data_IF_787854764800
#
_entry.id   IF_787854764800
#
_cell.length_a   1.000
_cell.length_b   1.000
_cell.length_c   1.000
_cell.angle_alpha   90.00
_cell.angle_beta   90.00
_cell.angle_gamma   90.00
#
_symmetry.space_group_name_H-M   'P 1'
#
loop_
_entity.id
_entity.type
_entity.pdbx_description
1 polymer ?
#
# COMPACT_ATOMS: atom_id res chain seq x y z
N UNK A 1 72.76 -29.72 21.56
CA UNK A 1 71.70 -29.39 20.64
C UNK A 1 71.01 -28.08 21.29
N UNK A 2 71.16 -27.16 20.47
CA UNK A 2 70.73 -25.63 21.03
C UNK A 2 68.97 -25.51 20.58
N UNK A 3 68.32 -25.60 21.66
CA UNK A 3 66.47 -25.26 20.90
C UNK A 3 66.63 -23.72 20.91
N UNK A 4 65.97 -23.36 19.97
CA UNK A 4 65.91 -21.73 18.98
C UNK A 4 64.20 -21.78 19.52
N UNK A 5 63.66 -20.82 20.60
CA UNK A 5 62.05 -20.28 20.36
C UNK A 5 62.41 -19.44 19.55
N UNK A 6 61.37 -19.85 18.43
CA UNK A 6 60.82 -18.59 17.67
C UNK A 6 59.67 -17.83 18.50
N UNK A 7 59.94 -16.75 18.46
CA UNK A 7 58.43 -16.01 19.09
C UNK A 7 57.75 -15.17 18.09
N UNK A 8 56.50 -16.38 17.88
CA UNK A 8 55.22 -15.53 17.37
C UNK A 8 54.54 -14.31 17.51
N UNK A 9 55.15 -13.31 16.87
CA UNK A 9 54.44 -11.75 17.11
C UNK A 9 52.75 -11.93 16.46
N UNK A 10 51.86 -12.03 16.62
CA UNK A 10 49.91 -11.80 16.14
C UNK A 10 50.04 -10.52 16.64
N UNK A 11 50.22 -9.73 15.08
CA UNK A 11 49.99 -8.44 15.25
C UNK A 11 48.44 -8.27 15.09
N UNK A 12 47.65 -8.29 15.92
CA UNK A 12 46.03 -8.18 16.10
C UNK A 12 45.56 -6.37 15.27
N UNK A 13 45.17 -7.25 14.03
CA UNK A 13 44.87 -6.05 13.26
C UNK A 13 43.37 -5.67 13.47
N UNK A 14 43.12 -4.37 14.64
CA UNK A 14 41.99 -3.66 14.89
C UNK A 14 41.21 -3.32 12.93
N UNK A 15 40.56 -3.74 12.56
CA UNK A 15 39.65 -3.78 11.70
C UNK A 15 38.54 -2.70 12.18
N UNK A 16 38.75 -1.26 12.11
CA UNK A 16 38.21 -0.21 12.11
C UNK A 16 37.25 -0.33 11.28
N UNK A 17 35.94 -0.91 11.84
CA UNK A 17 34.82 -0.89 10.63
C UNK A 17 34.10 0.94 11.12
N UNK A 18 34.55 1.56 9.70
CA UNK A 18 33.74 2.94 9.94
C UNK A 18 31.97 2.67 10.05
N UNK A 19 31.88 2.74 11.66
CA UNK A 19 30.41 3.02 12.34
C UNK A 19 29.87 4.16 10.98
N UNK A 20 28.87 4.08 10.18
CA UNK A 20 28.00 4.49 9.88
C UNK A 20 27.83 6.28 9.99
N UNK A 21 28.12 7.21 9.58
CA UNK A 21 27.57 8.64 10.41
C UNK A 21 26.87 8.96 9.64
N UNK A 22 25.20 8.11 11.13
CA UNK A 22 23.90 8.62 11.14
C UNK A 22 23.48 10.10 11.31
N UNK A 23 24.46 11.14 10.93
CA UNK A 23 24.12 12.57 11.34
C UNK A 23 23.39 13.15 10.23
N UNK A 24 22.25 13.97 10.77
CA UNK A 24 21.51 14.48 9.58
C UNK A 24 22.03 15.94 8.51
N UNK A 25 22.86 16.01 8.51
CA UNK A 25 23.51 16.87 7.75
C UNK A 25 23.88 16.04 6.52
N UNK A 26 24.62 14.73 6.42
CA UNK A 26 24.90 13.34 5.74
C UNK A 26 23.63 12.72 4.72
N UNK A 27 22.76 12.67 6.32
CA UNK A 27 21.46 12.18 5.62
C UNK A 27 20.89 13.38 4.83
N UNK A 28 20.69 13.86 4.78
CA UNK A 28 20.15 15.68 3.86
C UNK A 28 20.32 15.26 2.81
N UNK A 29 22.18 15.05 2.53
CA UNK A 29 23.11 15.43 1.64
C UNK A 29 22.80 14.41 0.43
N UNK A 30 22.64 13.06 0.88
CA UNK A 30 22.14 11.77 0.48
C UNK A 30 20.93 11.79 -0.44
N UNK A 31 19.68 12.34 0.43
CA UNK A 31 18.58 12.49 0.13
C UNK A 31 18.46 13.15 -1.31
N UNK A 32 19.22 14.46 -0.92
CA UNK A 32 19.42 15.24 -1.98
C UNK A 32 20.03 14.76 -3.52
N UNK A 33 21.34 14.30 -2.99
CA UNK A 33 21.87 13.07 -4.18
C UNK A 33 21.40 12.56 -4.86
N UNK A 34 20.77 11.75 -4.36
CA UNK A 34 19.82 10.46 -4.66
C UNK A 34 18.46 10.89 -5.19
N UNK A 35 17.40 12.19 -5.20
CA UNK A 35 16.81 12.75 -5.32
C UNK A 35 16.93 12.65 -6.81
N UNK A 36 18.24 13.92 -6.67
CA UNK A 36 18.67 14.49 -8.12
C UNK A 36 18.96 13.54 -8.96
N UNK A 37 19.86 12.61 -8.71
CA UNK A 37 20.00 11.63 -9.90
C UNK A 37 19.07 11.22 -10.57
N UNK A 38 18.12 10.23 -9.31
CA UNK A 38 17.46 9.28 -9.56
C UNK A 38 15.85 9.17 -9.61
N UNK A 39 15.65 10.80 -9.98
CA UNK A 39 13.79 11.16 -9.17
C UNK A 39 13.39 11.33 -11.13
N UNK A 40 12.47 10.21 -11.35
CA UNK A 40 11.96 10.33 -12.79
C UNK A 40 11.58 11.92 -13.28
N UNK A 41 10.49 12.38 -12.42
CA UNK A 41 10.12 14.29 -12.50
C UNK A 41 10.97 15.24 -11.62
N UNK A 42 12.71 15.09 -11.70
CA UNK A 42 13.43 15.88 -11.23
C UNK A 42 13.24 16.97 -11.94
N UNK A 43 13.44 16.81 -12.71
CA UNK A 43 13.85 18.06 -14.66
C UNK A 43 12.44 18.73 -14.16
N UNK A 44 11.40 18.55 -14.32
CA UNK A 44 9.36 18.80 -14.48
C UNK A 44 9.65 19.66 -13.43
N UNK A 45 10.32 19.24 -11.93
CA UNK A 45 9.91 19.66 -10.62
C UNK A 45 10.76 21.27 -10.38
N UNK A 46 11.97 20.49 -10.67
CA UNK A 46 13.08 21.58 -10.57
C UNK A 46 13.73 22.26 -11.88
N UNK A 47 12.71 23.13 -12.96
CA UNK A 47 12.91 24.23 -14.19
C UNK A 47 13.38 25.16 -13.53
N UNK A 48 13.30 26.05 -15.03
CA UNK A 48 14.10 27.40 -14.52
C UNK A 48 13.48 28.12 -13.56
N UNK A 49 11.90 27.84 -13.51
CA UNK A 49 10.97 28.95 -12.55
C UNK A 49 11.29 28.52 -11.40
N UNK A 50 11.69 27.10 -10.59
CA UNK A 50 11.45 26.47 -9.92
C UNK A 50 13.04 26.28 -9.13
N UNK A 51 14.15 26.54 -10.04
CA UNK A 51 15.27 26.32 -9.35
C UNK A 51 16.22 27.32 -8.28
N UNK A 52 15.44 28.70 -8.50
CA UNK A 52 16.44 29.52 -7.34
C UNK A 52 15.68 29.47 -5.94
N UNK A 53 14.16 28.80 -6.10
CA UNK A 53 13.52 28.57 -4.89
C UNK A 53 13.59 27.05 -4.21
N UNK A 54 14.31 26.18 -5.32
CA UNK A 54 14.91 25.10 -4.98
C UNK A 54 15.96 25.26 -4.36
N UNK A 55 17.51 26.23 -4.54
CA UNK A 55 18.29 26.10 -4.42
C UNK A 55 18.09 27.41 -2.84
N UNK A 56 17.75 27.49 -2.99
CA UNK A 56 17.00 29.07 -1.38
C UNK A 56 16.70 27.58 -0.05
N UNK A 57 15.55 26.86 -0.35
CA UNK A 57 15.76 25.86 0.27
C UNK A 57 16.76 24.80 0.44
N UNK A 58 16.99 24.34 -0.52
CA UNK A 58 18.34 23.19 0.14
C UNK A 58 19.85 23.74 0.77
N UNK A 59 19.68 25.12 0.76
CA UNK A 59 21.04 25.94 1.51
C UNK A 59 20.49 25.83 2.88
N UNK A 60 19.33 26.60 2.95
CA UNK A 60 18.28 26.46 4.04
C UNK A 60 18.66 25.25 4.99
N UNK A 61 17.96 23.98 4.60
CA UNK A 61 17.77 22.62 4.89
C UNK A 61 19.86 22.13 5.83
N UNK A 62 20.75 22.67 4.83
CA UNK A 62 21.51 22.12 5.00
C UNK A 62 22.46 22.84 6.24
N UNK A 63 22.10 23.96 6.18
CA UNK A 63 22.36 24.84 7.39
C UNK A 63 21.92 24.35 8.99
N UNK A 64 20.62 24.26 8.33
CA UNK A 64 19.65 23.49 9.56
C UNK A 64 19.95 22.46 9.96
N UNK A 65 20.29 21.29 9.33
CA UNK A 65 20.86 20.28 9.56
C UNK A 65 22.03 19.87 10.50
N UNK A 66 22.89 21.01 10.35
CA UNK A 66 24.25 20.60 11.34
C UNK A 66 23.77 20.81 12.53
N UNK A 67 22.72 21.52 13.15
CA UNK A 67 22.17 21.70 14.72
C UNK A 67 21.24 20.47 14.95
N UNK A 68 21.08 19.52 14.03
CA UNK A 68 20.26 17.94 14.29
C UNK A 68 21.10 17.32 14.88
N UNK A 69 20.69 16.37 15.91
CA UNK A 69 21.74 15.46 16.77
C UNK A 69 20.52 14.19 16.52
N UNK A 70 19.01 14.45 16.71
CA UNK A 70 18.14 13.01 16.78
C UNK A 70 17.23 12.84 15.35
N UNK A 71 17.67 11.36 15.14
CA UNK A 71 16.71 10.89 13.91
C UNK A 71 15.47 11.50 13.19
N UNK A 72 14.27 11.72 14.81
CA UNK A 72 12.96 12.01 14.37
C UNK A 72 12.98 13.45 13.84
N UNK A 73 14.06 14.53 14.23
CA UNK A 73 13.97 15.73 14.08
C UNK A 73 14.50 15.53 12.51
N UNK A 74 15.63 15.58 12.73
CA UNK A 74 16.05 14.76 10.96
C UNK A 74 14.91 14.26 10.05
N UNK A 75 14.57 13.75 10.30
CA UNK A 75 13.37 13.11 9.22
C UNK A 75 11.90 14.37 9.15
N UNK A 76 11.86 15.07 10.30
CA UNK A 76 11.19 16.70 9.65
C UNK A 76 11.38 17.54 8.95
N UNK A 77 13.24 17.81 9.26
CA UNK A 77 13.59 18.42 8.35
C UNK A 77 13.72 17.73 6.71
N UNK A 78 14.02 16.89 6.90
CA UNK A 78 13.78 16.00 5.32
C UNK A 78 12.24 15.31 4.78
N UNK A 79 11.12 16.01 5.34
CA UNK A 79 9.85 15.98 4.95
C UNK A 79 9.84 17.61 4.29
N UNK A 80 10.13 18.53 5.20
CA UNK A 80 10.33 19.92 4.14
C UNK A 80 10.75 19.79 2.92
N UNK A 81 11.76 19.25 2.83
CA UNK A 81 12.68 19.00 1.29
C UNK A 81 11.83 17.85 0.26
N UNK A 82 11.13 16.78 0.48
CA UNK A 82 10.04 16.10 0.41
C UNK A 82 9.19 17.16 -0.37
N UNK A 83 8.69 18.19 0.54
CA UNK A 83 7.38 18.66 -0.01
C UNK A 83 7.64 19.87 -0.89
N UNK A 84 8.68 20.15 -1.59
CA UNK A 84 8.62 20.57 -2.49
C UNK A 84 8.79 20.36 -3.86
N UNK A 85 8.60 18.87 -4.19
CA UNK A 85 7.94 18.20 -5.49
C UNK A 85 6.86 17.95 -5.30
N UNK A 86 5.84 18.15 -4.36
CA UNK A 86 4.30 17.75 -4.57
C UNK A 86 4.39 16.69 -4.86
N UNK A 87 4.78 15.22 -5.25
CA UNK A 87 4.45 14.44 -5.62
C UNK A 87 4.30 12.99 -4.54
N UNK A 88 3.01 12.40 -4.95
CA UNK A 88 2.64 11.21 -3.97
C UNK A 88 3.36 10.04 -3.80
N UNK A 89 4.46 9.76 -5.29
CA UNK A 89 4.83 8.37 -5.36
C UNK A 89 6.12 8.92 -4.77
N UNK A 90 6.54 10.21 -4.23
CA UNK A 90 7.85 9.97 -3.64
C UNK A 90 7.72 9.78 -2.32
N UNK A 91 8.21 8.89 -1.98
CA UNK A 91 8.30 8.50 -0.76
C UNK A 91 9.62 8.43 0.25
N UNK A 92 8.77 8.78 1.50
CA UNK A 92 10.04 9.12 2.56
C UNK A 92 9.62 8.41 4.12
N UNK A 93 10.21 7.30 4.35
CA UNK A 93 9.60 6.55 5.88
C UNK A 93 10.60 7.02 6.45
N UNK A 94 10.36 6.99 7.79
CA UNK A 94 11.25 7.00 9.21
C UNK A 94 10.65 5.74 10.04
N UNK A 95 11.11 4.85 9.29
CA UNK A 95 11.20 3.22 10.80
C UNK A 95 11.94 3.04 11.85
N UNK A 96 11.66 4.41 13.15
CA UNK A 96 12.01 4.19 14.21
C UNK A 96 12.66 2.88 14.93
N UNK A 97 13.98 2.62 14.80
CA UNK A 97 14.21 1.42 15.60
C UNK A 97 12.97 0.73 16.46
N UNK A 98 12.01 0.04 16.51
CA UNK A 98 10.95 -0.22 17.08
C UNK A 98 11.58 -0.92 18.73
N UNK A 99 11.68 -0.18 19.48
CA UNK A 99 12.09 -0.82 20.96
C UNK A 99 11.43 -2.57 20.88
N UNK A 100 11.82 -3.10 20.82
CA UNK A 100 11.74 -4.36 20.83
C UNK A 100 10.98 -4.72 22.43
N UNK A 101 9.72 -4.82 22.56
CA UNK A 101 9.15 -5.21 23.64
C UNK A 101 9.33 -6.41 23.27
N UNK A 102 10.11 -7.35 24.92
CA UNK A 102 9.96 -8.77 25.00
C UNK A 102 8.37 -9.34 25.56
N UNK A 103 8.20 -10.14 24.55
CA UNK A 103 6.99 -11.54 24.91
C UNK A 103 7.22 -11.67 25.94
N UNK A 104 6.39 -11.50 26.71
CA UNK A 104 5.99 -12.16 28.49
C UNK A 104 5.05 -12.94 28.24
N UNK A 105 5.12 -14.43 29.25
CA UNK A 105 3.87 -14.77 29.04
C UNK A 105 2.40 -14.62 30.09
N UNK A 106 1.42 -15.23 30.40
CA UNK A 106 0.77 -15.63 31.34
C UNK A 106 0.22 -16.65 31.53
N UNK A 107 0.31 -17.35 32.76
CA UNK A 107 -0.46 -18.47 32.90
C UNK A 107 -1.53 -18.73 32.92
N UNK A 108 -2.48 -18.49 31.75
CA UNK A 108 -3.92 -18.92 31.55
C UNK A 108 -4.33 -20.17 30.40
N UNK A 109 -4.80 -20.65 30.78
CA UNK A 109 -5.90 -21.47 29.55
C UNK A 109 -7.62 -21.12 29.32
N UNK A 110 -8.04 -21.65 28.58
CA UNK A 110 -9.70 -21.06 28.45
C UNK A 110 -10.36 -21.61 29.44
N UNK A 111 -10.54 -22.41 30.17
CA UNK A 111 -11.28 -22.84 31.35
C UNK A 111 -10.50 -21.78 32.46
N UNK A 112 -9.75 -21.03 32.88
CA UNK A 112 -9.51 -19.89 33.20
C UNK A 112 -10.16 -18.79 33.10
N UNK A 113 -9.58 -18.48 31.90
CA UNK A 113 -10.24 -17.10 31.10
C UNK A 113 -11.67 -17.43 31.28
N UNK A 114 -12.31 -18.11 30.69
CA UNK A 114 -14.55 -18.33 31.32
C UNK A 114 -14.50 -17.93 32.23
N UNK A 115 -13.93 -18.30 33.71
CA UNK A 115 -13.86 -18.61 34.75
C UNK A 115 -13.72 -17.46 35.76
N UNK A 116 -12.47 -16.43 34.80
CA UNK A 116 -12.18 -14.99 35.17
C UNK A 116 -13.67 -14.12 34.67
N UNK A 117 -14.06 -13.82 33.46
CA UNK A 117 -14.79 -13.50 32.78
C UNK A 117 -16.53 -13.63 33.33
N UNK A 118 -16.52 -14.71 33.61
CA UNK A 118 -18.17 -15.33 34.88
C UNK A 118 -18.00 -14.57 35.48
N UNK A 119 -17.22 -14.21 36.59
CA UNK A 119 -16.88 -13.73 38.05
C UNK A 119 -16.94 -12.46 37.75
N UNK A 120 -16.73 -12.19 36.44
CA UNK A 120 -16.28 -10.17 36.10
C UNK A 120 -17.39 -9.91 35.33
N UNK A 121 -18.62 -10.39 34.83
CA UNK A 121 -19.21 -10.49 33.84
C UNK A 121 -20.17 -8.81 34.18
N UNK A 122 -20.14 -8.51 35.26
CA UNK A 122 -20.83 -7.23 35.65
C UNK A 122 -19.77 -5.66 35.10
N UNK A 123 -18.28 -6.04 35.15
CA UNK A 123 -17.22 -5.25 34.81
C UNK A 123 -16.45 -5.64 33.75
N UNK A 124 -16.50 -5.94 32.98
CA UNK A 124 -15.76 -6.23 31.68
C UNK A 124 -15.59 -5.13 31.40
N UNK A 125 -13.98 -4.80 30.74
CA UNK A 125 -13.79 -4.08 29.94
C UNK A 125 -14.30 -4.63 28.46
N UNK A 126 -14.74 -3.75 27.74
CA UNK A 126 -15.28 -3.80 26.06
C UNK A 126 -14.69 -5.23 25.45
N UNK A 127 -12.74 -4.99 25.73
CA UNK A 127 -11.91 -5.55 25.05
C UNK A 127 -12.13 -7.54 26.13
N UNK A 128 -12.79 -7.61 26.84
CA UNK A 128 -12.53 -8.59 27.70
C UNK A 128 -13.09 -9.70 27.08
N UNK A 129 -12.75 -11.06 26.95
CA UNK A 129 -13.19 -11.81 26.27
C UNK A 129 -12.54 -13.40 25.57
N UNK A 130 -13.08 -14.27 24.83
CA UNK A 130 -12.28 -14.59 24.19
C UNK A 130 -12.36 -14.26 22.84
N UNK A 131 -11.34 -14.30 22.04
CA UNK A 131 -11.38 -14.07 20.39
C UNK A 131 -10.93 -15.19 19.96
N UNK A 132 -11.16 -15.46 18.22
CA UNK A 132 -11.10 -16.20 17.32
C UNK A 132 -10.27 -15.20 16.17
N UNK A 133 -9.53 -15.09 15.42
CA UNK A 133 -8.78 -14.98 14.43
C UNK A 133 -9.66 -15.33 13.58
N UNK A 134 -10.47 -14.25 12.52
CA UNK A 134 -11.84 -15.15 11.23
C UNK A 134 -10.96 -16.21 10.64
N UNK A 135 -9.63 -16.04 10.28
CA UNK A 135 -8.82 -17.03 8.95
C UNK A 135 -8.43 -18.25 10.26
N UNK A 136 -8.84 -18.46 11.50
CA UNK A 136 -8.42 -19.67 12.43
C UNK A 136 -7.32 -19.73 12.89
N UNK A 137 -6.48 -18.42 12.52
CA UNK A 137 -4.85 -18.20 12.76
C UNK A 137 -4.50 -18.21 14.26
N UNK A 138 -5.40 -17.71 15.02
CA UNK A 138 -4.66 -17.68 16.54
C UNK A 138 -5.91 -17.53 17.22
N UNK A 139 -6.42 -18.02 18.43
CA UNK A 139 -7.51 -17.59 19.67
C UNK A 139 -6.10 -17.41 20.73
N UNK A 140 -7.12 -16.20 21.49
CA UNK A 140 -6.81 -15.52 22.64
C UNK A 140 -7.77 -15.06 23.17
N UNK A 141 -7.01 -15.29 24.91
CA UNK A 141 -8.12 -14.79 26.22
C UNK A 141 -7.60 -12.98 26.01
N UNK A 142 -8.57 -12.12 25.97
CA UNK A 142 -8.43 -11.07 26.23
C UNK A 142 -8.47 -10.67 27.49
N UNK A 143 -7.84 -10.40 28.73
CA UNK A 143 -7.84 -10.28 29.96
C UNK A 143 -6.97 -9.27 30.72
N UNK A 144 -7.82 -7.92 31.60
CA UNK A 144 -6.76 -7.54 32.61
C UNK A 144 -5.49 -8.45 32.97
N UNK A 145 -4.25 -7.48 32.50
CA UNK A 145 -3.12 -7.82 32.71
C UNK A 145 -3.13 -7.57 34.34
N UNK A 146 -1.99 -9.04 34.60
CA UNK A 146 -2.46 -9.34 36.43
C UNK A 146 -1.10 -8.57 36.72
N UNK A 147 0.11 -7.91 36.06
CA UNK A 147 0.88 -7.01 36.81
C UNK A 147 0.84 -5.73 35.81
N UNK A 148 -0.08 -5.36 35.15
CA UNK A 148 -0.69 -3.84 34.72
C UNK A 148 -2.00 -3.34 35.17
N UNK A 149 -2.50 -3.16 35.60
CA UNK A 149 -3.97 -2.96 35.86
C UNK A 149 -4.68 -2.08 34.97
N UNK A 150 -3.50 -1.11 33.64
CA UNK A 150 -4.19 -0.46 33.25
C UNK A 150 -3.87 -0.87 31.42
N UNK A 151 -3.91 -1.92 31.73
CA UNK A 151 -3.41 -2.72 30.56
C UNK A 151 -4.31 -4.02 30.11
N UNK A 152 -4.76 -4.41 29.08
CA UNK A 152 -5.68 -5.55 28.58
C UNK A 152 -4.48 -6.59 27.99
N UNK A 153 -4.02 -7.55 27.88
CA UNK A 153 -3.48 -8.61 27.60
C UNK A 153 -3.98 -9.73 26.85
N UNK A 154 -3.82 -10.06 25.25
CA UNK A 154 -4.52 -11.06 24.63
C UNK A 154 -3.80 -12.34 25.05
N UNK A 155 -3.87 -13.24 25.68
CA UNK A 155 -2.96 -14.42 25.71
C UNK A 155 -3.37 -15.48 24.91
N UNK A 156 -2.37 -15.74 24.30
CA UNK A 156 -2.60 -17.10 23.28
C UNK A 156 -3.26 -18.25 24.21
N UNK A 157 -4.34 -18.91 23.55
CA UNK A 157 -4.81 -20.61 23.86
C UNK A 157 -4.52 -21.21 23.00
N UNK A 158 -4.88 -21.02 21.51
CA UNK A 158 -4.32 -21.49 20.49
C UNK A 158 -3.83 -20.51 19.31
N UNK A 159 -2.84 -21.68 18.42
CA UNK A 159 -1.90 -20.72 17.39
C UNK A 159 -1.58 -21.69 16.43
N UNK A 160 -2.17 -21.46 14.79
CA UNK A 160 -1.50 -22.33 13.97
C UNK A 160 0.14 -22.05 13.58
N UNK A 161 0.75 -20.84 14.05
CA UNK A 161 2.13 -20.83 14.08
C UNK A 161 2.86 -21.47 15.12
N UNK A 162 3.68 -22.43 14.87
CA UNK A 162 4.37 -23.13 16.16
C UNK A 162 5.41 -21.85 16.62
N UNK A 163 5.81 -20.93 16.26
CA UNK A 163 6.62 -19.74 17.37
C UNK A 163 5.40 -19.44 18.46
N UNK A 164 4.76 -19.33 18.17
CA UNK A 164 3.70 -18.99 19.09
C UNK A 164 3.12 -20.22 19.94
N UNK A 165 3.34 -20.24 21.65
CA UNK A 165 2.58 -21.57 22.52
C UNK A 165 1.77 -20.66 23.62
N UNK A 166 0.73 -21.37 24.29
CA UNK A 166 -0.26 -20.95 24.79
C UNK A 166 0.60 -20.57 26.02
N UNK A 167 -0.16 -19.57 26.27
CA UNK A 167 0.01 -18.82 27.25
C UNK A 167 0.93 -17.40 26.97
N UNK A 168 1.87 -17.64 25.64
CA UNK A 168 2.44 -15.79 25.18
C UNK A 168 1.37 -14.95 25.08
N UNK A 169 1.75 -13.99 25.17
CA UNK A 169 0.80 -12.53 25.11
C UNK A 169 1.17 -11.75 23.60
N UNK A 170 -0.01 -12.16 22.83
CA UNK A 170 0.01 -11.89 21.37
C UNK A 170 -0.10 -10.09 21.22
N UNK A 171 -0.80 -9.54 22.16
CA UNK A 171 -1.00 -8.63 21.90
C UNK A 171 -1.41 -7.37 23.15
N UNK A 172 -1.31 -6.36 23.68
CA UNK A 172 -1.26 -5.55 24.35
C UNK A 172 -2.00 -4.43 24.28
N UNK A 173 -3.12 -4.29 24.53
CA UNK A 173 -4.21 -2.77 24.41
C UNK A 173 -4.23 -2.19 25.87
N UNK A 174 -4.00 -0.71 25.95
CA UNK A 174 -4.40 0.57 27.18
C UNK A 174 -6.00 0.11 27.53
N UNK A 175 -6.02 0.17 28.49
CA UNK A 175 -7.29 -0.18 29.21
C UNK A 175 -7.89 1.03 29.19
N UNK A 176 -7.84 2.23 29.04
CA UNK A 176 -8.40 3.39 29.18
C UNK A 176 -8.67 3.80 27.69
N UNK A 177 -9.83 5.16 27.89
CA UNK A 177 -10.48 5.72 26.66
C UNK A 177 -11.47 4.73 26.16
N UNK A 178 -11.58 4.91 24.79
CA UNK A 178 -12.78 4.25 24.18
C UNK A 178 -11.80 3.41 22.70
N UNK A 179 -12.81 2.77 22.04
CA UNK A 179 -12.03 2.09 20.70
C UNK A 179 -12.18 3.65 19.12
N UNK A 180 -10.70 3.41 18.96
CA UNK A 180 -10.07 2.45 18.55
C UNK A 180 -8.85 2.38 19.96
N UNK A 181 -8.87 1.73 20.88
CA UNK A 181 -7.65 1.28 21.27
C UNK A 181 -5.84 1.12 20.66
N UNK A 182 -5.30 1.46 21.91
CA UNK A 182 -3.87 1.74 21.57
C UNK A 182 -3.12 0.78 22.04
N UNK A 183 -1.94 -0.25 21.52
CA UNK A 183 -0.94 -0.70 22.59
C UNK A 183 -0.03 -1.45 21.58
N UNK A 184 0.73 -2.53 22.14
CA UNK A 184 1.39 -3.48 21.44
C UNK A 184 1.42 -4.88 21.32
N UNK A 185 1.11 -4.84 19.53
CA UNK A 185 1.03 -6.25 18.67
C UNK A 185 2.47 -7.32 18.28
N UNK A 186 2.60 -8.15 19.23
CA UNK A 186 3.36 -9.05 17.80
C UNK A 186 3.18 -10.00 17.16
N UNK A 187 3.96 -9.69 15.81
CA UNK A 187 4.00 -10.30 14.73
C UNK A 187 3.88 -11.89 14.26
N UNK A 188 3.83 -12.63 13.17
CA UNK A 188 3.87 -14.06 13.04
C UNK A 188 5.75 -14.54 13.29
N UNK A 189 6.30 -13.49 13.17
CA UNK A 189 7.69 -13.76 13.44
C UNK A 189 8.36 -12.90 14.78
N UNK A 190 7.40 -12.77 15.67
CA UNK A 190 8.08 -12.34 17.09
C UNK A 190 8.36 -10.71 17.15
N UNK A 191 8.21 -10.18 16.27
CA UNK A 191 8.37 -8.38 15.92
C UNK A 191 7.27 -7.56 16.40
N UNK A 192 7.66 -6.91 17.55
CA UNK A 192 6.56 -6.26 18.24
C UNK A 192 6.59 -4.76 17.48
N UNK A 193 4.87 -4.14 17.43
CA UNK A 193 5.02 -2.82 17.17
C UNK A 193 3.63 -2.22 17.57
N UNK A 194 3.93 -1.26 17.40
CA UNK A 194 2.73 -0.23 17.78
C UNK A 194 1.60 -0.33 17.16
N UNK A 195 0.40 -0.73 17.71
CA UNK A 195 -0.69 -0.79 16.63
C UNK A 195 -2.46 -0.33 17.39
N UNK A 196 -3.05 0.38 16.63
CA UNK A 196 -4.45 0.46 16.43
C UNK A 196 -5.15 -1.01 17.09
N UNK A 197 -6.62 -1.07 17.99
CA UNK A 197 -7.29 -2.00 18.13
C UNK A 197 -8.86 -1.60 17.92
N UNK A 198 -9.25 -1.22 16.53
CA UNK A 198 -10.66 -0.79 16.55
C UNK A 198 -11.57 -1.82 16.87
N UNK A 199 -12.92 -1.66 17.50
CA UNK A 199 -13.43 -2.33 18.46
C UNK A 199 -15.40 -1.97 17.79
N UNK A 200 -15.61 -3.28 16.93
CA UNK A 200 -17.27 -2.69 16.85
C UNK A 200 -17.90 -3.84 17.36
N UNK A 201 -18.37 -3.56 18.66
CA UNK A 201 -19.48 -4.95 19.25
C UNK A 201 -18.31 -6.16 19.48
N UNK A 202 -18.26 -7.14 18.69
CA UNK A 202 -18.20 -8.46 19.03
C UNK A 202 -17.09 -9.03 18.04
N UNK A 203 -16.92 -7.70 17.00
CA UNK A 203 -16.04 -7.61 15.62
C UNK A 203 -14.53 -6.57 16.40
N UNK A 204 -13.14 -7.00 16.16
CA UNK A 204 -11.77 -6.50 16.43
C UNK A 204 -11.37 -6.45 15.09
N UNK A 205 -10.80 -5.47 14.73
CA UNK A 205 -10.41 -5.13 13.45
C UNK A 205 -9.05 -4.68 13.52
N UNK A 206 -7.82 -5.34 13.65
CA UNK A 206 -6.26 -5.44 13.68
C UNK A 206 -5.48 -4.68 12.74
N UNK A 207 -5.25 -3.56 12.41
CA UNK A 207 -5.06 -3.07 10.68
C UNK A 207 -3.62 -4.15 9.87
N UNK A 208 -3.51 -4.67 9.15
CA UNK A 208 -2.65 -5.68 8.34
C UNK A 208 -2.80 -6.90 9.49
N UNK A 209 -3.82 -6.93 10.26
CA UNK A 209 -3.66 -8.33 11.32
C UNK A 209 -4.72 -9.34 10.98
N UNK A 210 -5.97 -8.35 10.06
CA UNK A 210 -7.40 -9.45 10.00
C UNK A 210 -8.25 -8.90 11.21
N UNK A 211 -9.96 -9.46 10.89
CA UNK A 211 -10.31 -9.26 11.58
C UNK A 211 -10.32 -10.76 13.06
N UNK A 212 -10.90 -10.00 13.98
CA UNK A 212 -10.95 -11.20 15.14
C UNK A 212 -12.63 -10.98 15.72
N UNK A 213 -13.26 -12.45 15.64
CA UNK A 213 -14.44 -12.23 16.53
C UNK A 213 -14.81 -12.46 17.70
N UNK A 214 -15.34 -12.01 18.32
CA UNK A 214 -15.70 -13.01 19.76
C UNK A 214 -16.19 -14.01 20.20
N UNK A 215 -16.05 -14.89 20.73
CA UNK A 215 -16.21 -16.64 21.04
C UNK A 215 -16.99 -16.68 22.72
N UNK A 216 -16.74 -15.44 23.60
CA UNK A 216 -16.41 -15.32 24.75
C UNK A 216 -17.08 -14.08 25.31
N UNK A 217 -17.25 -13.75 26.27
CA UNK A 217 -18.89 -14.39 27.00
C UNK A 217 -20.15 -14.02 25.63
N UNK A 218 -19.95 -12.90 24.61
CA UNK A 218 -20.91 -12.62 23.58
C UNK A 218 -20.71 -13.69 22.64
N UNK A 219 -21.12 -14.10 22.17
CA UNK A 219 -20.20 -14.88 20.71
C UNK A 219 -20.76 -13.61 19.47
N UNK A 220 -19.74 -13.62 18.55
CA UNK A 220 -20.17 -12.71 17.44
C UNK A 220 -21.87 -13.60 16.27
N UNK A 221 -22.28 -12.44 16.26
CA UNK A 221 -23.30 -13.35 15.47
C UNK A 221 -22.79 -13.19 13.80
N UNK A 222 -23.93 -14.21 13.10
CA UNK A 222 -23.55 -14.40 11.65
C UNK A 222 -23.81 -13.45 10.56
N UNK A 223 -24.53 -12.03 10.92
CA UNK A 223 -24.30 -10.81 10.68
C UNK A 223 -23.18 -9.82 10.46
N UNK A 224 -22.50 -10.30 12.33
CA UNK A 224 -21.45 -9.21 12.31
C UNK A 224 -19.90 -10.05 11.83
N UNK A 225 -20.07 -11.19 11.25
CA UNK A 225 -19.38 -11.97 10.55
C UNK A 225 -19.58 -11.57 9.14
N UNK A 226 -20.53 -11.26 8.73
CA UNK A 226 -20.76 -11.33 7.11
C UNK A 226 -20.54 -9.92 6.71
N UNK A 227 -20.72 -8.52 7.71
CA UNK A 227 -20.20 -7.79 7.48
C UNK A 227 -18.47 -7.38 7.83
N UNK A 228 -17.68 -8.46 8.59
CA UNK A 228 -16.22 -8.08 8.42
C UNK A 228 -16.02 -8.88 7.25
N UNK A 229 -16.10 -9.76 6.76
CA UNK A 229 -15.92 -10.61 5.75
C UNK A 229 -16.85 -9.93 3.79
N UNK A 230 -17.79 -9.18 4.08
CA UNK A 230 -18.36 -8.18 3.01
C UNK A 230 -17.47 -6.19 3.02
N UNK A 231 -16.25 -6.32 4.18
CA UNK A 231 -15.71 -5.32 4.25
C UNK A 231 -15.72 -4.49 2.48
N UNK A 232 -15.47 -3.25 2.61
CA UNK A 232 -15.53 -2.60 1.21
C UNK A 232 -14.28 -2.61 0.51
N UNK A 233 -13.45 -3.47 1.06
CA UNK A 233 -12.00 -4.08 0.57
C UNK A 233 -12.37 -5.03 -0.26
N UNK A 234 -13.34 -5.86 -0.66
CA UNK A 234 -13.57 -7.42 -1.35
C UNK A 234 -14.29 -6.41 -2.65
N UNK A 235 -13.65 -7.39 -3.52
CA UNK A 235 -13.77 -7.47 -5.31
C UNK A 235 -15.26 -7.85 -5.42
N UNK A 236 -16.39 -6.69 -5.52
CA UNK A 236 -17.61 -7.37 -5.87
C UNK A 236 -18.15 -7.33 -7.01
N UNK A 237 -19.47 -8.13 -7.73
CA UNK A 237 -19.90 -7.72 -8.53
C UNK A 237 -21.18 -8.09 -8.16
N UNK A 238 -22.31 -7.59 -9.08
CA UNK A 238 -23.48 -8.14 -8.63
C UNK A 238 -25.00 -7.13 -10.44
N UNK A 239 -25.75 -7.94 -10.59
CA UNK A 239 -27.11 -7.54 -11.33
C UNK A 239 -27.73 -6.80 -10.20
N UNK A 240 -27.73 -5.07 -10.21
CA UNK A 240 -28.61 -4.34 -9.24
C UNK A 240 -29.77 -4.38 -9.69
N UNK A 241 -30.25 -4.55 -11.35
CA UNK A 241 -31.64 -4.69 -12.21
C UNK A 241 -31.38 -5.15 -13.28
N UNK A 242 -32.22 -5.86 -14.42
CA UNK A 242 -32.89 -6.49 -15.46
C UNK A 242 -31.73 -5.29 -16.20
N UNK A 243 -31.32 -4.04 -16.04
CA UNK A 243 -30.81 -2.81 -16.96
C UNK A 243 -29.22 -2.75 -16.63
N UNK A 244 -28.61 -3.07 -15.35
CA UNK A 244 -28.09 -2.30 -14.72
C UNK A 244 -26.96 -3.50 -14.32
N UNK A 245 -25.70 -3.64 -14.55
CA UNK A 245 -24.43 -4.80 -13.88
C UNK A 245 -23.70 -3.82 -12.89
N UNK A 246 -22.85 -4.41 -11.97
CA UNK A 246 -21.95 -3.65 -10.95
C UNK A 246 -20.90 -4.36 -10.55
N UNK A 247 -19.92 -3.47 -11.04
CA UNK A 247 -18.39 -4.18 -10.23
C UNK A 247 -17.91 -3.08 -9.93
N UNK A 248 -17.51 -3.36 -8.46
CA UNK A 248 -16.44 -2.80 -7.46
C UNK A 248 -14.98 -3.85 -7.69
N UNK A 249 -13.82 -2.56 -7.75
CA UNK A 249 -12.41 -3.22 -7.84
C UNK A 249 -12.10 -2.31 -6.60
N UNK A 250 -11.41 -2.73 -5.58
CA UNK A 250 -11.04 -2.02 -4.55
C UNK A 250 -9.89 -1.89 -4.36
N UNK A 251 -8.89 -2.59 -5.39
CA UNK A 251 -7.31 -2.59 -5.89
C UNK A 251 -6.97 -3.02 -7.30
N UNK A 252 -5.91 -2.49 -7.61
CA UNK A 252 -5.75 -3.13 -8.81
C UNK A 252 -4.13 -3.68 -8.59
N UNK A 253 -4.17 -4.21 -7.52
CA UNK A 253 -3.10 -5.84 -6.89
C UNK A 253 -3.90 -6.95 -7.27
N UNK A 254 -5.00 -6.57 -7.63
CA UNK A 254 -5.44 -8.18 -7.73
C UNK A 254 -5.30 -8.68 -9.14
N UNK A 255 -4.69 -9.82 -9.33
CA UNK A 255 -4.40 -10.34 -10.91
C UNK A 255 -5.20 -10.47 -11.65
N UNK A 256 -4.84 -10.54 -12.92
CA UNK A 256 -5.76 -10.42 -13.81
C UNK A 256 -6.52 -11.63 -14.05
N UNK A 257 -6.15 -13.06 -13.58
CA UNK A 257 -6.26 -14.43 -13.85
C UNK A 257 -7.82 -14.40 -12.41
N UNK A 258 -7.86 -13.48 -11.25
CA UNK A 258 -8.54 -13.63 -10.69
C UNK A 258 -9.83 -12.64 -11.03
N UNK A 259 -9.45 -11.54 -11.42
CA UNK A 259 -10.48 -10.77 -12.05
C UNK A 259 -11.33 -11.11 -13.28
N UNK A 260 -10.43 -11.87 -14.39
CA UNK A 260 -11.43 -12.36 -15.48
C UNK A 260 -12.26 -13.89 -15.08
N UNK A 261 -11.53 -14.24 -14.37
CA UNK A 261 -12.13 -15.92 -13.48
C UNK A 261 -13.68 -15.29 -13.46
N UNK A 262 -13.98 -14.29 -12.90
CA UNK A 262 -14.58 -13.75 -11.95
C UNK A 262 -15.80 -12.80 -13.03
N UNK A 263 -15.69 -12.24 -14.05
CA UNK A 263 -15.65 -11.68 -15.13
C UNK A 263 -16.44 -12.37 -15.92
N UNK A 264 -15.82 -13.84 -16.11
CA UNK A 264 -16.15 -14.80 -17.34
C UNK A 264 -17.56 -15.54 -16.61
N UNK A 265 -17.19 -15.52 -15.26
CA UNK A 265 -18.65 -16.02 -14.60
C UNK A 265 -20.20 -15.51 -14.99
N UNK A 266 -19.66 -14.46 -15.03
CA UNK A 266 -20.95 -13.21 -15.35
C UNK A 266 -20.28 -12.59 -16.53
N UNK A 267 -20.34 -12.91 -17.17
CA UNK A 267 -19.94 -12.41 -19.10
C UNK A 267 -21.26 -12.48 -19.81
N UNK A 268 -22.07 -13.52 -19.57
CA UNK A 268 -23.48 -13.63 -20.37
C UNK A 268 -24.64 -12.29 -19.50
N UNK A 269 -24.72 -12.26 -18.05
CA UNK A 269 -25.35 -11.26 -17.48
C UNK A 269 -24.83 -9.50 -17.93
N UNK A 270 -23.65 -9.21 -17.87
CA UNK A 270 -22.72 -8.22 -18.23
C UNK A 270 -23.45 -7.73 -19.47
N UNK A 271 -22.90 -9.00 -20.49
CA UNK A 271 -23.62 -8.71 -22.39
C UNK A 271 -24.44 -8.50 -23.13
N UNK A 272 -25.69 -8.76 -21.69
CA UNK A 272 -26.95 -8.32 -21.12
C UNK A 272 -27.86 -7.28 -20.95
N UNK A 273 -27.10 -7.07 -19.76
CA UNK A 273 -27.32 -5.39 -19.25
C UNK A 273 -26.62 -4.06 -19.81
N UNK A 274 -27.72 -3.08 -20.40
CA UNK A 274 -27.36 -2.00 -21.11
C UNK A 274 -26.60 -0.89 -20.41
N UNK A 275 -26.49 -1.00 -19.22
CA UNK A 275 -25.37 -0.01 -18.47
C UNK A 275 -24.81 -1.05 -17.42
N UNK A 276 -23.50 -0.64 -17.10
CA UNK A 276 -22.20 -1.40 -16.15
C UNK A 276 -21.77 -0.01 -15.43
N UNK A 277 -22.04 -0.40 -13.95
CA UNK A 277 -20.92 0.70 -13.23
C UNK A 277 -19.99 -0.12 -12.69
N UNK A 278 -18.84 0.78 -12.88
CA UNK A 278 -17.67 0.17 -12.70
C UNK A 278 -17.17 1.22 -11.81
N UNK A 279 -17.18 0.49 -10.02
CA UNK A 279 -16.53 1.43 -9.15
C UNK A 279 -15.31 0.83 -8.71
N UNK A 280 -14.46 1.95 -8.78
CA UNK A 280 -12.86 2.47 -8.45
C UNK A 280 -12.78 2.93 -6.96
N UNK A 281 -13.67 3.79 -6.55
CA UNK A 281 -13.84 4.48 -5.16
C UNK A 281 -12.78 3.60 -4.07
N UNK A 282 -11.69 4.44 -3.71
CA UNK A 282 -10.71 4.03 -2.54
C UNK A 282 -9.40 2.75 -3.39
N UNK A 283 -9.61 3.13 -4.65
CA UNK A 283 -8.67 1.87 -4.99
C UNK A 283 -7.25 2.55 -5.06
N UNK A 284 -6.30 2.31 -4.63
CA UNK A 284 -5.09 2.78 -4.47
C UNK A 284 -4.15 2.94 -5.41
N UNK A 285 -4.51 1.73 -6.58
CA UNK A 285 -3.85 1.23 -7.86
C UNK A 285 -3.41 -0.11 -7.37
N UNK A 286 -2.15 -0.52 -8.32
CA UNK A 286 -1.41 -1.67 -7.89
C UNK A 286 -0.85 -1.90 -9.62
N UNK A 287 -1.22 -3.00 -10.22
CA UNK A 287 -0.51 -3.37 -11.52
C UNK A 287 -1.74 -2.95 -12.78
N UNK A 288 -0.90 -2.98 -13.92
CA UNK A 288 -2.31 -2.46 -14.86
C UNK A 288 -2.22 -3.64 -15.77
N UNK A 289 -2.14 -5.19 -15.27
CA UNK A 289 -2.33 -5.95 -16.01
C UNK A 289 -3.78 -6.62 -15.89
N UNK A 290 -4.59 -6.50 -14.94
CA UNK A 290 -6.31 -6.52 -14.90
C UNK A 290 -6.98 -5.41 -15.89
N UNK A 291 -6.42 -4.58 -16.66
CA UNK A 291 -6.97 -3.58 -17.62
C UNK A 291 -7.64 -4.15 -18.31
N UNK A 292 -6.78 -5.53 -19.15
CA UNK A 292 -7.71 -6.05 -20.70
C UNK A 292 -8.77 -6.85 -20.30
N UNK A 293 -8.85 -7.68 -18.63
CA UNK A 293 -10.05 -8.52 -18.11
C UNK A 293 -11.38 -7.51 -18.12
N UNK A 294 -11.31 -5.47 -18.01
CA UNK A 294 -12.50 -4.63 -17.81
C UNK A 294 -12.76 -3.83 -19.25
N UNK A 295 -11.52 -3.29 -19.36
CA UNK A 295 -11.71 -2.61 -20.77
C UNK A 295 -11.93 -3.22 -21.82
N UNK A 296 -12.47 -4.75 -21.98
CA UNK A 296 -13.70 -5.13 -23.46
C UNK A 296 -14.49 -4.91 -23.18
N UNK A 297 -14.87 -4.62 -21.97
CA UNK A 297 -16.57 -3.92 -21.91
C UNK A 297 -17.10 -3.20 -22.13
N UNK A 298 -16.01 -1.85 -22.31
CA UNK A 298 -15.99 -0.69 -22.04
C UNK A 298 -14.92 0.21 -23.54
N UNK A 299 -15.02 -1.32 -24.43
CA UNK A 299 -13.93 -1.22 -25.44
C UNK A 299 -14.92 -0.13 -26.91
N UNK A 300 -14.00 0.66 -27.53
CA UNK A 300 -14.67 1.29 -28.92
C UNK A 300 -13.58 1.24 -30.02
N UNK A 301 -13.21 -0.06 -30.47
CA UNK A 301 -12.30 -0.72 -31.03
C UNK A 301 -10.94 -0.39 -30.22
N UNK A 302 -9.99 1.00 -29.86
CA UNK A 302 -8.93 0.87 -29.70
C UNK A 302 -9.02 1.64 -28.27
N UNK A 303 -7.72 1.34 -27.72
CA UNK A 303 -7.51 2.47 -26.24
C UNK A 303 -5.53 2.30 -26.84
N UNK A 304 -5.65 4.10 -26.73
CA UNK A 304 -4.34 4.38 -26.91
C UNK A 304 -3.72 4.94 -25.45
N UNK A 305 -2.30 3.77 -25.49
CA UNK A 305 -1.88 3.95 -24.56
C UNK A 305 -0.87 5.71 -24.69
N UNK A 306 0.05 6.08 -23.25
CA UNK A 306 0.99 6.74 -23.63
C UNK A 306 2.48 6.89 -23.21
N UNK A 307 3.43 7.19 -24.45
CA UNK A 307 5.10 6.37 -24.00
C UNK A 307 5.32 7.27 -22.58
N UNK A 308 6.49 6.49 -22.09
CA UNK A 308 7.11 7.00 -20.86
C UNK A 308 7.90 6.84 -21.11
N UNK A 309 9.08 7.51 -19.72
CA UNK A 309 10.23 7.49 -19.77
C UNK A 309 11.14 7.06 -18.92
N UNK A 310 12.20 6.31 -18.88
CA UNK A 310 12.76 5.41 -17.61
C UNK A 310 13.91 6.26 -17.14
N UNK A 311 14.06 6.48 -15.94
CA UNK A 311 15.66 7.21 -15.66
C UNK A 311 16.10 6.50 -15.49
N UNK A 312 17.60 6.36 -16.45
CA UNK A 312 18.57 5.16 -16.06
C UNK A 312 19.92 5.45 -15.57
N UNK A 313 19.78 5.42 -14.25
CA UNK A 313 20.40 5.60 -13.45
C UNK A 313 21.23 3.94 -13.25
N UNK A 314 22.28 3.92 -12.28
CA UNK A 314 23.06 2.96 -11.70
C UNK A 314 21.66 2.75 -10.99
N UNK A 315 21.82 3.58 -9.83
CA UNK A 315 20.46 3.30 -9.06
C UNK A 315 19.21 2.60 -9.08
N UNK A 316 18.84 3.19 -10.27
CA UNK A 316 17.31 2.70 -10.50
C UNK A 316 17.28 1.14 -11.77
N UNK A 317 18.83 1.01 -12.53
CA UNK A 317 19.20 0.14 -12.93
C UNK A 317 19.59 -1.21 -11.93
N UNK A 318 20.06 -1.20 -10.84
CA UNK A 318 19.82 -2.05 -9.71
C UNK A 318 18.59 -2.19 -8.90
N UNK A 319 17.69 -0.98 -8.41
CA UNK A 319 16.47 -1.47 -8.17
C UNK A 319 15.78 -2.44 -9.09
N UNK A 320 15.75 -2.31 -10.49
CA UNK A 320 15.27 -2.83 -11.48
C UNK A 320 15.40 -4.21 -11.66
N UNK A 321 16.53 -4.45 -10.98
CA UNK A 321 17.43 -5.93 -11.22
C UNK A 321 16.80 -6.41 -10.07
N UNK A 322 16.77 -5.98 -8.55
CA UNK A 322 16.39 -6.44 -7.42
C UNK A 322 14.79 -6.68 -7.77
N UNK A 323 14.05 -5.98 -8.37
CA UNK A 323 12.54 -6.24 -8.61
C UNK A 323 12.07 -7.69 -9.54
N UNK A 324 13.28 -7.50 -10.14
CA UNK A 324 13.12 -8.90 -10.67
C UNK A 324 13.08 -9.90 -10.51
N UNK A 325 14.54 -9.88 -9.69
CA UNK A 325 15.14 -11.37 -9.29
C UNK A 325 13.90 -12.07 -7.84
N UNK A 326 13.60 -10.91 -7.47
CA UNK A 326 12.25 -10.78 -6.13
C UNK A 326 10.84 -11.44 -6.95
N UNK A 327 10.61 -10.78 -7.87
CA UNK A 327 9.62 -11.11 -8.50
C UNK A 327 9.46 -13.05 -8.94
N UNK A 328 10.56 -13.30 -9.61
CA UNK A 328 10.73 -14.41 -9.67
C UNK A 328 11.15 -15.61 -8.69
N UNK A 329 12.18 -14.92 -7.37
CA UNK A 329 12.10 -16.03 -6.11
C UNK A 329 10.82 -16.22 -5.38
N UNK A 330 9.91 -14.64 -5.20
CA UNK A 330 8.59 -15.27 -4.79
C UNK A 330 7.52 -15.65 -5.66
N UNK A 331 8.07 -16.37 -6.87
CA UNK A 331 7.13 -16.53 -7.62
C UNK A 331 5.79 -16.19 -8.29
N UNK A 332 5.83 -14.46 -8.32
CA UNK A 332 5.01 -13.30 -9.10
C UNK A 332 5.14 -13.58 -10.04
N UNK A 333 6.02 -14.09 -11.28
CA UNK A 333 6.40 -14.55 -12.43
C UNK A 333 6.65 -15.07 -13.01
N UNK A 334 6.76 -16.12 -13.75
CA UNK A 334 7.47 -17.07 -14.76
C UNK A 334 8.63 -16.57 -15.20
N UNK A 335 9.65 -17.41 -15.64
CA UNK A 335 10.99 -16.71 -16.04
C UNK A 335 10.65 -16.61 -17.44
N UNK A 336 9.67 -16.82 -18.54
CA UNK A 336 8.90 -16.25 -19.39
C UNK A 336 8.37 -15.00 -19.44
N UNK A 337 7.59 -14.39 -18.33
CA UNK A 337 7.10 -13.48 -18.01
C UNK A 337 8.32 -12.48 -17.67
N UNK A 338 9.41 -12.69 -17.11
CA UNK A 338 10.37 -12.13 -16.42
C UNK A 338 11.38 -11.34 -17.99
N UNK A 339 11.34 -12.20 -19.04
CA UNK A 339 11.97 -12.61 -19.61
C UNK A 339 12.15 -10.96 -20.61
N UNK A 340 11.11 -10.46 -21.24
CA UNK A 340 11.05 -9.01 -21.62
C UNK A 340 11.34 -7.94 -20.77
N UNK A 341 11.30 -8.02 -19.16
CA UNK A 341 11.88 -7.50 -18.49
C UNK A 341 13.38 -7.16 -18.10
N UNK A 342 13.90 -8.58 -18.26
CA UNK A 342 15.26 -8.58 -18.16
C UNK A 342 15.70 -7.90 -19.58
N UNK A 343 14.96 -8.20 -20.61
CA UNK A 343 15.61 -7.20 -22.09
C UNK A 343 15.81 -6.00 -22.01
N UNK A 344 14.83 -5.29 -21.57
CA UNK A 344 14.01 -3.54 -21.18
C UNK A 344 15.46 -3.57 -20.01
N UNK A 345 15.63 -3.86 -18.91
CA UNK A 345 16.81 -3.58 -17.93
C UNK A 345 18.11 -3.89 -19.41
N UNK A 346 18.41 -4.59 -19.74
CA UNK A 346 19.59 -4.80 -20.22
C UNK A 346 19.83 -3.67 -21.40
N UNK A 347 19.06 -3.73 -22.23
CA UNK A 347 18.54 -2.20 -23.01
C UNK A 347 19.28 -0.84 -22.37
N UNK A 348 18.88 -0.50 -20.86
CA UNK A 348 18.73 0.44 -20.67
C UNK A 348 20.05 1.21 -19.66
N UNK A 349 20.70 -0.91 -19.77
CA UNK A 349 22.11 -0.73 -19.12
C UNK A 349 23.58 0.12 -19.83
N UNK A 350 23.01 0.67 -21.41
CA UNK A 350 23.61 0.81 -22.63
C UNK A 350 23.56 2.31 -22.73
N UNK A 351 22.55 2.81 -21.40
CA UNK A 351 22.21 4.62 -21.52
C UNK A 351 22.45 4.85 -20.42
N UNK A 352 22.43 5.06 -19.56
CA UNK A 352 23.49 5.38 -17.95
C UNK A 352 23.26 6.54 -17.97
N UNK A 353 22.49 7.56 -17.37
CA UNK A 353 22.32 8.96 -17.40
C UNK A 353 21.21 9.42 -17.94
N UNK A 354 20.09 8.63 -19.41
CA UNK A 354 19.54 9.32 -19.96
C UNK A 354 18.07 9.23 -19.39
N UNK A 355 17.34 9.73 -19.84
CA UNK A 355 15.58 9.45 -20.15
C UNK A 355 15.46 8.63 -21.23
N UNK A 356 15.55 7.16 -20.84
CA UNK A 356 14.88 6.29 -22.40
C UNK A 356 13.48 6.27 -22.47
N UNK A 357 13.12 6.64 -23.52
CA UNK A 357 12.15 6.43 -24.01
C UNK A 357 11.40 4.95 -23.98
N UNK A 358 10.13 4.66 -23.63
CA UNK A 358 9.63 3.66 -24.23
C UNK A 358 8.16 3.70 -25.04
N UNK A 359 8.11 2.98 -26.10
CA UNK A 359 6.55 3.75 -26.71
C UNK A 359 5.38 3.46 -26.37
N UNK A 360 4.37 3.55 -26.71
CA UNK A 360 3.21 3.39 -26.25
C UNK A 360 2.92 2.52 -26.98
N UNK A 361 2.08 1.32 -26.35
CA UNK A 361 1.56 0.09 -26.51
C UNK A 361 -0.18 0.14 -26.75
N UNK A 362 -0.93 0.06 -28.24
CA UNK A 362 -2.25 0.42 -28.24
C UNK A 362 -2.58 -0.67 -28.31
N UNK A 363 -3.87 -0.93 -27.34
CA UNK A 363 -4.71 -1.74 -27.10
C UNK A 363 -5.89 -2.09 -28.05
N UNK A 364 -5.78 -2.60 -28.94
CA UNK A 364 -6.67 -3.65 -30.36
C UNK A 364 -7.85 -4.27 -29.80
N UNK A 365 -8.92 -3.96 -30.07
CA UNK A 365 -10.28 -5.44 -29.50
C UNK A 365 -10.47 -5.02 -31.04
N UNK A 366 -11.32 -6.49 -31.35
CA UNK A 366 -11.62 -7.26 -32.82
C UNK A 366 -13.08 -6.50 -33.20
N UNK A 367 -14.04 -6.40 -31.76
CA UNK A 367 -15.47 -6.09 -31.80
C UNK A 367 -15.61 -5.20 -30.79
N UNK A 368 -16.26 -4.65 -30.93
CA UNK A 368 -17.14 -3.45 -29.73
C UNK A 368 -18.19 -4.23 -29.54
N UNK A 369 -18.79 -4.39 -28.48
CA UNK A 369 -19.54 -5.17 -28.23
C UNK A 369 -21.22 -4.47 -27.70
N UNK A 370 -22.23 -4.71 -27.83
CA UNK A 370 -23.58 -4.08 -28.44
C UNK A 370 -23.41 -3.60 -26.50
N UNK A 371 -23.73 -4.46 -25.96
CA UNK A 371 -23.59 -4.22 -24.33
C UNK A 371 -22.38 -4.66 -23.31
N UNK A 372 -21.70 -3.82 -22.32
CA UNK A 372 -22.92 -2.54 -22.50
C UNK A 372 -22.87 -1.12 -23.20
N UNK A 373 -23.70 -0.37 -23.14
CA UNK A 373 -24.10 0.63 -24.24
C UNK A 373 -23.19 1.68 -23.17
N UNK A 374 -23.89 2.26 -21.89
CA UNK A 374 -23.57 3.04 -21.55
C UNK A 374 -22.75 2.38 -20.04
N UNK A 375 -21.24 3.09 -19.44
CA UNK A 375 -20.85 2.55 -18.87
C UNK A 375 -20.57 3.85 -18.07
N UNK A 376 -20.07 3.61 -16.61
CA UNK A 376 -20.68 4.54 -15.78
C UNK A 376 -18.76 4.30 -14.58
N UNK A 377 -18.15 5.56 -14.45
CA UNK A 377 -17.49 4.75 -13.66
C UNK A 377 -17.57 5.56 -12.53
N UNK A 378 -17.19 5.04 -11.34
CA UNK A 378 -17.11 5.82 -9.80
C UNK A 378 -15.76 6.05 -9.60
N UNK A 379 -15.36 7.02 -8.99
CA UNK A 379 -13.85 7.49 -8.74
C UNK A 379 -13.60 8.91 -7.84
N UNK A 380 -12.93 8.94 -6.77
CA UNK A 380 -12.83 9.43 -5.82
C UNK A 380 -11.44 9.92 -5.40
N UNK A 381 -11.06 11.11 -4.75
CA UNK A 381 -9.88 11.17 -4.32
C UNK A 381 -8.53 10.37 -4.01
N UNK A 382 -9.33 9.03 -3.59
CA UNK A 382 -8.59 7.99 -3.11
C UNK A 382 -7.97 6.93 -4.42
N UNK A 383 -8.38 7.33 -5.14
CA UNK A 383 -8.03 6.93 -6.43
C UNK A 383 -6.56 7.16 -7.02
N UNK A 384 -5.54 6.36 -6.96
CA UNK A 384 -4.31 6.58 -7.19
C UNK A 384 -3.37 5.57 -8.58
N UNK A 385 -2.47 6.00 -8.99
CA UNK A 385 -1.25 5.46 -9.56
C UNK A 385 -2.24 4.82 -10.92
N UNK A 386 -1.96 3.23 -10.74
CA UNK A 386 -2.54 2.36 -11.90
C UNK A 386 -4.68 2.52 -11.71
N UNK A 387 -4.81 3.15 -10.84
CA UNK A 387 -6.27 3.87 -11.04
C UNK A 387 -6.61 4.63 -11.80
N UNK A 388 -5.27 5.53 -11.50
CA UNK A 388 -5.50 7.09 -12.64
C UNK A 388 -5.63 6.10 -13.79
N UNK A 389 -4.40 5.40 -14.32
CA UNK A 389 -4.22 5.07 -15.51
C UNK A 389 -5.21 4.39 -15.96
N UNK A 390 -6.23 3.56 -15.21
CA UNK A 390 -7.37 3.27 -15.62
C UNK A 390 -8.47 4.16 -16.24
N UNK A 391 -8.39 5.22 -15.56
CA UNK A 391 -9.26 6.20 -15.55
C UNK A 391 -8.57 6.53 -16.74
N UNK A 392 -7.56 7.10 -17.41
CA UNK A 392 -7.17 7.23 -18.35
C UNK A 392 -7.58 6.24 -19.42
N UNK A 393 -7.15 5.14 -19.41
CA UNK A 393 -8.02 4.22 -20.51
C UNK A 393 -9.54 4.70 -20.62
N UNK A 394 -10.55 4.00 -19.36
CA UNK A 394 -11.91 4.07 -19.77
C UNK A 394 -12.35 6.10 -20.28
N UNK A 395 -11.75 6.89 -20.06
CA UNK A 395 -12.07 8.17 -20.43
C UNK A 395 -11.63 8.23 -22.31
N UNK A 396 -11.39 7.11 -22.80
CA UNK A 396 -11.17 7.04 -24.34
C UNK A 396 -12.32 6.97 -24.66
N UNK A 397 -13.07 6.01 -24.22
CA UNK A 397 -14.23 4.96 -24.38
C UNK A 397 -15.45 5.95 -24.36
N UNK A 398 -16.01 5.90 -25.64
CA UNK A 398 -17.22 6.94 -26.22
C UNK A 398 -18.72 6.31 -25.18
N UNK A 399 -18.43 4.80 -24.39
CA UNK A 399 -19.82 4.29 -23.67
C UNK A 399 -19.57 4.92 -22.39
N UNK A 400 -18.30 5.41 -21.92
CA UNK A 400 -18.03 5.95 -20.24
C UNK A 400 -18.20 7.17 -20.10
N UNK A 401 -19.08 7.74 -19.03
CA UNK A 401 -18.77 8.64 -18.26
C UNK A 401 -18.23 8.66 -16.87
N UNK A 402 -17.50 9.18 -16.28
CA UNK A 402 -16.88 9.31 -14.96
C UNK A 402 -17.50 10.42 -13.98
N UNK A 403 -17.92 9.62 -13.12
CA UNK A 403 -18.79 9.83 -11.92
C UNK A 403 -17.95 10.06 -10.60
N UNK A 404 -18.53 11.34 -10.23
CA UNK A 404 -18.13 11.23 -8.53
C UNK A 404 -16.94 12.39 -8.10
N UNK A 405 -15.70 12.31 -7.66
CA UNK A 405 -14.94 13.74 -7.37
C UNK A 405 -13.49 13.05 -8.24
N UNK A 406 -12.92 14.09 -8.27
CA UNK A 406 -11.22 13.97 -8.65
C UNK A 406 -10.76 13.06 -8.09
N UNK A 407 -9.59 12.14 -9.20
CA UNK A 407 -8.33 11.35 -8.67
C UNK A 407 -7.24 12.21 -7.56
N UNK A 408 -6.89 10.85 -7.41
CA UNK A 408 -5.28 11.79 -6.11
C UNK A 408 -4.27 12.24 -6.58
N UNK A 409 -4.37 12.38 -7.71
CA UNK A 409 -3.05 12.97 -8.75
C UNK A 409 -1.77 12.22 -8.42
N UNK A 410 -1.06 11.02 -9.04
CA UNK A 410 -0.44 10.16 -8.72
C UNK A 410 0.10 9.51 -9.68
N UNK A 411 -0.49 10.09 -11.55
CA UNK A 411 0.13 9.10 -12.99
C UNK A 411 1.00 9.67 -13.64
N UNK A 412 1.34 10.94 -13.31
CA UNK A 412 2.75 11.83 -13.73
C UNK A 412 3.96 10.83 -13.63
N UNK A 413 4.04 10.76 -12.49
CA UNK A 413 5.33 9.76 -12.47
C UNK A 413 5.02 8.52 -10.96
N UNK A 414 5.74 7.33 -11.70
CA UNK A 414 5.71 6.07 -11.52
C UNK A 414 6.67 4.66 -11.08
N UNK A 415 6.58 3.68 -11.38
CA UNK A 415 7.61 2.52 -11.00
C UNK A 415 8.36 3.42 -9.66
N UNK A 416 7.71 3.45 -8.32
CA UNK A 416 8.64 3.41 -6.79
C UNK A 416 9.37 2.32 -6.76
N UNK A 417 10.55 2.69 -6.61
CA UNK A 417 11.81 1.96 -5.95
C UNK A 417 12.64 2.32 -4.78
N UNK A 418 13.28 1.47 -4.55
CA UNK A 418 13.84 2.10 -2.85
C UNK A 418 15.15 2.06 -3.41
N UNK A 419 15.88 3.75 -2.85
CA UNK A 419 17.00 3.77 -2.88
C UNK A 419 17.78 3.95 -1.24
N UNK A 420 18.44 2.93 -1.59
CA UNK A 420 19.45 2.77 -0.05
C UNK A 420 20.09 3.93 0.42
N UNK A 421 19.62 4.31 1.44
CA UNK A 421 20.58 5.52 2.04
C UNK A 421 21.65 5.10 3.38
N UNK A 422 22.44 6.20 3.72
CA UNK A 422 23.54 5.73 4.92
C UNK A 422 22.87 5.26 6.09
N UNK A 423 21.86 5.62 5.71
CA UNK A 423 20.88 5.01 7.64
C UNK A 423 20.02 3.99 7.42
N UNK A 424 19.91 3.23 7.69
CA UNK A 424 18.59 2.08 8.23
C UNK A 424 17.58 2.57 7.79
N UNK A 425 17.61 3.05 9.39
CA UNK A 425 15.52 3.66 9.88
C UNK A 425 15.12 4.53 8.90
N UNK A 426 15.74 5.19 8.31
CA UNK A 426 15.39 5.91 6.88
C UNK A 426 15.28 5.21 5.21
N UNK A 427 13.83 5.67 4.85
CA UNK A 427 13.75 4.95 3.62
C UNK A 427 13.36 6.04 2.47
N UNK A 428 14.05 5.58 1.67
CA UNK A 428 13.61 7.14 0.40
C UNK A 428 13.12 5.97 -0.80
N UNK A 429 12.26 6.11 -0.92
CA UNK A 429 11.46 5.68 -2.75
C UNK A 429 11.23 6.76 -3.28
N UNK A 430 11.95 6.64 -4.83
CA UNK A 430 11.47 7.35 -5.83
C UNK A 430 10.88 6.77 -7.06
N UNK A 431 10.08 7.49 -7.62
CA UNK A 431 9.48 7.09 -9.34
C UNK A 431 10.25 7.15 -10.07
N UNK A 432 10.76 6.00 -10.62
CA UNK A 432 12.07 6.07 -11.54
C UNK A 432 10.89 6.00 -13.39
N UNK A 433 9.78 5.73 -13.59
CA UNK A 433 8.87 6.48 -14.87
C UNK A 433 8.58 7.69 -14.82
N UNK A 434 8.97 8.04 -15.57
CA UNK A 434 7.91 9.73 -15.96
C UNK A 434 6.75 9.14 -17.24
N UNK A 435 5.72 9.59 -17.11
CA UNK A 435 4.75 9.45 -17.96
C UNK A 435 5.04 10.44 -19.40
N UNK A 436 4.34 10.13 -20.33
CA UNK A 436 4.38 11.06 -21.83
C UNK A 436 3.19 12.51 -21.03
N UNK A 437 2.36 11.82 -20.33
CA UNK A 437 0.85 12.35 -19.93
C UNK A 437 1.20 14.53 -19.47
N UNK A 438 2.58 13.82 -18.64
CA UNK A 438 3.50 15.36 -17.81
C UNK A 438 2.96 16.09 -18.98
N UNK A 439 3.35 15.70 -20.52
CA UNK A 439 3.99 16.86 -21.27
C UNK A 439 2.53 17.51 -21.78
N UNK A 440 1.19 17.03 -21.59
CA UNK A 440 0.34 17.32 -22.17
C UNK A 440 -0.62 18.16 -20.99
N UNK A 441 -1.10 17.46 -20.15
CA UNK A 441 -2.09 17.29 -19.36
C UNK A 441 -1.99 17.28 -17.89
N UNK A 442 -0.55 17.48 -16.90
CA UNK A 442 -0.13 17.01 -15.58
C UNK A 442 -1.05 17.05 -14.22
N UNK A 443 -1.63 15.83 -13.70
CA UNK A 443 -2.53 15.29 -12.66
C UNK A 443 -1.85 15.38 -11.66
N UNK A 444 -0.31 15.77 -11.28
CA UNK A 444 -0.09 15.42 -9.85
C UNK A 444 -0.58 16.41 -8.89
N UNK A 445 -1.61 15.61 -7.78
CA UNK A 445 -1.90 16.67 -6.63
C UNK A 445 -3.11 17.38 -7.09
N UNK A 446 -3.89 16.78 -8.38
CA UNK A 446 -4.72 17.23 -9.21
C UNK A 446 -6.13 16.47 -9.46
N UNK A 447 -5.23 15.26 -9.97
CA UNK A 447 -6.31 14.20 -10.70
C UNK A 447 -6.87 14.16 -11.87
N UNK A 448 -7.79 13.14 -12.17
CA UNK A 448 -8.19 13.54 -13.01
C UNK A 448 -9.92 14.20 -12.66
N UNK A 449 -10.36 14.86 -13.03
CA UNK A 449 -11.80 15.50 -13.13
C UNK A 449 -13.18 14.74 -13.46
N UNK A 450 -14.12 14.38 -13.03
CA UNK A 450 -15.08 13.73 -13.38
C UNK A 450 -15.70 14.92 -14.52
N UNK A 451 -16.75 13.43 -15.50
CA UNK A 451 -17.83 14.57 -16.09
C UNK A 451 -18.82 14.74 -15.66
N UNK A 452 -19.32 13.94 -14.27
CA UNK A 452 -20.07 14.66 -13.53
C UNK A 452 -20.05 14.45 -12.29
N UNK A 453 -19.78 15.42 -11.37
CA UNK A 453 -19.64 15.44 -10.55
C UNK A 453 -20.67 15.14 -8.97
N UNK A 454 -20.42 14.22 -8.16
CA UNK A 454 -21.70 14.06 -7.26
C UNK A 454 -21.50 14.84 -6.56
N UNK A 455 -22.45 15.39 -5.54
CA UNK A 455 -22.55 16.48 -4.67
C UNK A 455 -22.05 15.38 -3.27
N UNK A 456 -21.63 16.10 -1.94
CA UNK A 456 -20.63 15.98 -1.27
C UNK A 456 -21.69 15.35 -0.27
N UNK A 457 -23.01 15.95 -0.06
CA UNK A 457 -24.59 15.42 0.87
C UNK A 457 -24.92 14.06 0.11
N UNK A 458 -24.34 13.61 -1.03
CA UNK A 458 -25.43 12.14 -1.67
C UNK A 458 -23.82 11.14 -0.97
N UNK A 459 -24.69 10.40 -0.56
CA UNK A 459 -24.20 9.23 0.30
C UNK A 459 -24.47 8.16 -0.69
N UNK A 460 -25.62 7.96 -1.83
CA UNK A 460 -25.62 6.76 -2.10
C UNK A 460 -25.51 6.78 -3.48
N UNK A 461 -23.95 6.79 -4.30
CA UNK A 461 -23.27 7.29 -5.35
C UNK A 461 -23.91 6.44 -6.17
N UNK A 462 -23.76 5.09 -6.35
CA UNK A 462 -24.71 4.25 -7.23
C UNK A 462 -26.02 4.16 -7.00
N UNK A 463 -26.94 4.60 -6.47
CA UNK A 463 -28.20 5.50 -6.48
C UNK A 463 -28.31 6.54 -7.11
N UNK A 464 -27.52 7.10 -7.30
CA UNK A 464 -27.16 8.79 -7.55
C UNK A 464 -27.06 8.98 -9.22
N UNK A 465 -25.96 7.81 -10.05
CA UNK A 465 -25.44 7.39 -11.47
C UNK A 465 -26.77 6.72 -11.75
N UNK A 466 -27.97 5.60 -11.09
CA UNK A 466 -29.14 5.21 -11.81
C UNK A 466 -30.13 6.59 -11.86
N UNK A 467 -30.60 7.20 -11.32
CA UNK A 467 -31.20 8.10 -11.32
C UNK A 467 -30.28 9.04 -12.41
N UNK A 468 -29.25 9.53 -12.13
CA UNK A 468 -28.67 10.45 -13.73
C UNK A 468 -29.24 9.48 -15.05
N UNK A 469 -28.80 8.37 -15.08
CA UNK A 469 -28.76 7.83 -16.52
C UNK A 469 -30.28 7.12 -16.90
N UNK A 470 -31.04 7.41 -16.04
CA UNK A 470 -32.85 7.10 -16.36
C UNK A 470 -32.93 8.37 -17.02
N UNK A 471 -32.76 9.88 -16.65
CA UNK A 471 -32.37 11.12 -17.15
C UNK A 471 -32.16 11.12 -18.41
N UNK A 472 -31.75 10.58 -19.24
CA UNK A 472 -30.45 10.45 -20.58
C UNK A 472 -30.85 9.57 -21.22
#
# INVERSE_FOLDING_TARGET
>A
MRKTVAAFIFILHCLIGKAQTCDCATMLTAVIQKTEDNYSGYFDKVNAKTKPRYHQLTDSLRTASKGITGEKDCYQLLRIYKRFFRDGHFQLSYNAPEVVVPIRTINTDEAKAKAYFDAHSATLHPLEGIWEAVDGSYRVALMRDPLQADKIAAVVLAAQNKKWQPGMVKFEANADGASPYKGIYWAGDLSSSERTFPLERNMMNIPNSGYWAREYPQKATPEELAKAQQGDEVFQVKAIDPQTFYIKIPSFGISFEMVDSVLKAHDAVIRNSPHLIVDIRDNGGGMNSSFPALLKYLNTNNFKDIYSHFRSTADNLQAEQEIIDRALSEGWISAKEAKPWQESLAKNRKQIGKMVKYPAENMKYKEVMANPQKVSVLMNEHCYSSAEYFVFYAKQSKKVTLFGNHTGGMMDYGNVREHKLPCPTFELRLPTTRTGWVDYAPIDNVGFQPDVKIPDTEKDWVKFVLNHRQNQ
#
